data_IF_343772886022
#
_entry.id   IF_343772886022
#
_cell.length_a   1.000
_cell.length_b   1.000
_cell.length_c   1.000
_cell.angle_alpha   90.00
_cell.angle_beta   90.00
_cell.angle_gamma   90.00
#
_symmetry.space_group_name_H-M   'P 1'
#
loop_
_entity.id
_entity.type
_entity.pdbx_description
1 polymer ?
#
# COMPACT_ATOMS: atom_id res chain seq x y z
N UNK A 1 -42.56 -38.44 41.52
CA UNK A 1 -40.64 -38.98 41.50
C UNK A 1 -39.87 -39.75 40.17
N UNK A 2 -40.60 -39.59 39.02
CA UNK A 2 -40.12 -39.93 37.71
C UNK A 2 -40.17 -38.73 36.44
N UNK A 3 -40.83 -37.65 37.14
CA UNK A 3 -41.06 -36.82 36.27
C UNK A 3 -39.68 -36.18 36.02
N UNK A 4 -39.42 -35.27 37.35
CA UNK A 4 -38.64 -34.30 37.45
C UNK A 4 -37.20 -34.41 36.91
N UNK A 5 -36.77 -35.96 37.50
CA UNK A 5 -35.54 -36.80 36.94
C UNK A 5 -35.19 -36.62 35.54
N UNK A 6 -36.60 -36.97 34.73
CA UNK A 6 -36.45 -37.13 33.35
C UNK A 6 -36.64 -35.73 32.96
N UNK A 7 -37.08 -34.68 33.48
CA UNK A 7 -36.69 -32.80 33.02
C UNK A 7 -35.38 -32.56 33.37
N UNK A 8 -34.95 -33.04 34.94
CA UNK A 8 -33.35 -32.76 35.12
C UNK A 8 -32.25 -33.62 34.01
N UNK A 9 -32.46 -34.72 33.76
CA UNK A 9 -31.89 -35.19 32.60
C UNK A 9 -31.88 -34.76 31.18
N UNK A 10 -33.00 -34.14 30.58
CA UNK A 10 -33.36 -33.75 29.71
C UNK A 10 -32.68 -32.35 29.61
N UNK A 11 -32.62 -31.69 30.74
CA UNK A 11 -31.82 -30.20 31.25
C UNK A 11 -30.32 -30.43 30.37
N UNK A 12 -29.60 -31.11 31.60
CA UNK A 12 -28.41 -31.74 31.00
C UNK A 12 -28.33 -32.50 29.98
N UNK A 13 -28.67 -32.91 29.35
CA UNK A 13 -28.43 -33.11 27.91
C UNK A 13 -28.36 -31.82 27.31
N UNK A 14 -29.29 -31.23 26.67
CA UNK A 14 -29.56 -29.93 25.88
C UNK A 14 -28.26 -28.66 26.76
N UNK A 15 -28.17 -28.53 27.90
CA UNK A 15 -27.36 -28.17 28.59
C UNK A 15 -25.63 -28.14 28.01
N UNK A 16 -25.25 -29.64 27.95
CA UNK A 16 -24.30 -30.34 27.13
C UNK A 16 -24.45 -29.86 25.97
N UNK A 17 -25.44 -30.08 25.64
CA UNK A 17 -25.71 -29.47 23.66
C UNK A 17 -25.33 -28.47 23.00
N UNK A 18 -25.49 -27.53 23.90
CA UNK A 18 -25.26 -25.96 24.29
C UNK A 18 -23.98 -25.40 24.19
N UNK A 19 -23.27 -26.05 25.39
CA UNK A 19 -21.97 -25.67 25.63
C UNK A 19 -20.97 -26.43 24.77
N UNK A 20 -21.05 -27.71 24.34
CA UNK A 20 -20.42 -27.97 23.29
C UNK A 20 -20.24 -28.02 22.09
N UNK A 21 -22.23 -27.63 21.78
CA UNK A 21 -22.00 -27.55 20.77
C UNK A 21 -22.17 -26.48 19.93
N UNK A 22 -22.06 -24.87 20.70
CA UNK A 22 -22.37 -23.61 20.32
C UNK A 22 -20.90 -23.37 19.92
N UNK A 23 -19.88 -23.61 20.75
CA UNK A 23 -18.48 -22.49 20.49
C UNK A 23 -17.99 -23.41 18.49
N UNK A 24 -18.52 -24.74 18.65
CA UNK A 24 -18.52 -25.41 17.55
C UNK A 24 -18.89 -24.77 15.70
N UNK A 25 -20.25 -24.46 16.45
CA UNK A 25 -21.60 -23.31 15.31
C UNK A 25 -20.83 -21.80 15.37
N UNK A 26 -20.28 -21.11 16.32
CA UNK A 26 -19.68 -20.12 16.59
C UNK A 26 -18.07 -19.95 15.42
N UNK A 27 -17.65 -21.25 15.62
CA UNK A 27 -16.08 -21.19 15.18
C UNK A 27 -16.54 -20.93 13.34
N UNK A 28 -17.58 -21.93 13.07
CA UNK A 28 -17.92 -21.77 11.70
C UNK A 28 -18.64 -20.89 11.17
N UNK A 29 -19.49 -19.89 11.51
CA UNK A 29 -20.79 -19.02 11.24
C UNK A 29 -20.29 -17.71 11.87
N UNK A 30 -19.94 -17.65 12.90
CA UNK A 30 -19.50 -16.15 13.19
C UNK A 30 -18.03 -16.38 13.70
N UNK A 31 -17.05 -15.99 12.70
CA UNK A 31 -15.37 -15.53 13.25
C UNK A 31 -15.38 -14.63 14.02
N UNK A 32 -14.87 -14.78 15.47
CA UNK A 32 -14.74 -13.91 15.94
C UNK A 32 -13.64 -12.34 15.72
N UNK A 33 -14.41 -11.63 15.94
CA UNK A 33 -13.69 -10.23 15.25
C UNK A 33 -12.25 -10.02 15.33
N UNK A 34 -11.84 -9.94 14.17
CA UNK A 34 -10.35 -9.79 14.54
C UNK A 34 -9.83 -8.71 15.56
N UNK A 35 -9.06 -9.79 16.00
CA UNK A 35 -8.33 -9.20 17.17
C UNK A 35 -7.84 -7.80 16.98
N UNK A 36 -8.20 -6.72 18.10
CA UNK A 36 -8.27 -5.56 18.10
C UNK A 36 -6.32 -4.89 17.75
N UNK A 37 -6.30 -4.16 16.80
CA UNK A 37 -5.45 -3.83 16.38
C UNK A 37 -4.25 -3.26 17.13
N UNK A 38 -4.77 -2.79 18.40
CA UNK A 38 -4.20 -2.26 19.77
C UNK A 38 -3.77 -3.22 21.10
N UNK A 39 -2.96 -2.93 21.44
CA UNK A 39 -2.74 -4.12 22.91
C UNK A 39 -2.48 -2.90 23.72
N UNK A 40 -3.25 -2.89 24.98
CA UNK A 40 -2.35 -2.19 25.98
C UNK A 40 -1.28 -3.05 26.54
N UNK A 41 0.18 -2.36 26.57
CA UNK A 41 1.34 -2.89 27.24
C UNK A 41 1.83 -1.67 28.19
N UNK A 42 1.84 -1.79 29.67
CA UNK A 42 2.48 -0.49 30.18
C UNK A 42 1.93 0.89 29.91
N UNK A 43 0.46 1.04 29.64
CA UNK A 43 0.29 2.28 29.84
C UNK A 43 0.19 3.15 28.45
N UNK A 44 1.15 2.11 27.06
CA UNK A 44 1.10 2.70 26.01
C UNK A 44 0.75 1.56 25.02
N UNK A 45 -0.73 2.52 23.88
CA UNK A 45 -1.51 2.25 23.00
C UNK A 45 0.03 1.31 21.59
N UNK A 46 0.12 0.12 21.69
CA UNK A 46 1.06 -0.81 20.96
C UNK A 46 0.35 -1.14 19.78
N UNK A 47 0.73 -1.08 18.79
CA UNK A 47 -0.13 -1.63 17.59
C UNK A 47 0.77 -3.05 17.19
N UNK A 48 -0.63 -3.79 16.95
CA UNK A 48 -0.33 -5.40 16.82
C UNK A 48 0.15 -5.54 15.55
N UNK A 49 1.47 -5.82 15.24
CA UNK A 49 1.62 -6.22 13.14
C UNK A 49 0.19 -7.49 13.24
N UNK A 50 -0.49 -6.94 12.30
CA UNK A 50 -1.52 -7.73 11.67
C UNK A 50 -0.83 -8.10 10.41
N UNK A 51 -0.32 -9.04 10.35
CA UNK A 51 0.71 -9.95 8.74
C UNK A 51 -0.68 -9.74 7.89
N UNK A 52 -1.80 -10.06 7.86
CA UNK A 52 -2.92 -10.23 6.78
C UNK A 52 -3.65 -8.44 6.51
N UNK A 53 -2.81 -7.91 7.32
CA UNK A 53 -3.72 -6.39 7.00
C UNK A 53 -2.75 -5.20 6.48
N UNK A 54 -1.39 -5.57 6.59
CA UNK A 54 -0.52 -4.83 6.00
C UNK A 54 -0.45 -4.51 4.70
N UNK A 55 -0.79 -3.50 3.86
CA UNK A 55 -0.74 -3.88 2.25
C UNK A 55 1.15 -4.07 1.47
N UNK A 56 0.66 -5.51 1.99
CA UNK A 56 2.06 -6.14 0.76
C UNK A 56 1.73 -5.45 -0.62
N UNK A 57 3.34 -5.23 -1.00
CA UNK A 57 2.95 -5.16 -3.01
C UNK A 57 2.45 -6.57 -3.30
N UNK A 58 2.23 -7.06 -4.26
CA UNK A 58 1.94 -8.26 -4.95
C UNK A 58 3.30 -8.98 -5.03
N UNK A 59 3.34 -10.38 -5.10
CA UNK A 59 4.64 -11.05 -5.41
C UNK A 59 4.82 -10.68 -6.63
N UNK A 60 5.44 -10.51 -7.48
CA UNK A 60 5.45 -10.58 -9.21
C UNK A 60 6.53 -12.11 -9.52
N UNK A 61 5.96 -12.94 -10.67
CA UNK A 61 6.16 -13.91 -11.50
C UNK A 61 7.69 -13.57 -11.78
N UNK A 62 8.55 -14.19 -12.31
CA UNK A 62 9.39 -14.43 -12.75
C UNK A 62 10.13 -13.31 -13.58
N UNK A 63 11.07 -12.57 -13.70
CA UNK A 63 12.01 -11.15 -14.00
C UNK A 63 11.42 -11.33 -15.62
N UNK A 64 10.82 -10.65 -16.35
CA UNK A 64 10.83 -10.36 -17.80
C UNK A 64 11.10 -9.24 -18.14
N UNK A 65 10.98 -9.29 -19.45
CA UNK A 65 11.71 -7.93 -20.27
C UNK A 65 10.55 -6.70 -20.03
N UNK A 66 10.88 -5.39 -19.57
CA UNK A 66 9.78 -4.70 -19.46
C UNK A 66 8.60 -4.39 -20.37
N UNK A 67 9.05 -4.22 -21.56
CA UNK A 67 7.98 -4.06 -22.82
C UNK A 67 7.10 -4.79 -22.65
N UNK A 68 7.45 -6.67 -21.99
CA UNK A 68 6.98 -7.42 -22.37
C UNK A 68 5.36 -6.95 -21.29
N UNK A 69 5.90 -6.95 -20.24
CA UNK A 69 5.67 -6.75 -18.47
C UNK A 69 4.42 -5.21 -18.53
N UNK A 70 4.69 -3.94 -19.64
CA UNK A 70 3.63 -2.93 -19.88
C UNK A 70 3.44 -3.77 -20.82
N UNK A 71 3.13 -4.29 -21.72
CA UNK A 71 1.74 -4.84 -22.46
C UNK A 71 0.40 -5.53 -21.88
N UNK A 72 0.98 -6.27 -20.85
CA UNK A 72 -0.44 -7.21 -19.98
C UNK A 72 -1.10 -6.43 -19.29
N UNK A 73 -1.13 -5.42 -19.50
CA UNK A 73 -1.88 -4.45 -18.47
C UNK A 73 -2.84 -3.45 -18.77
N UNK A 74 -3.80 -3.00 -18.96
CA UNK A 74 -4.86 -1.84 -19.18
C UNK A 74 -3.75 -0.36 -18.34
N UNK A 75 -3.50 0.40 -19.35
CA UNK A 75 -3.06 1.72 -18.75
C UNK A 75 -3.38 3.20 -19.67
N UNK A 76 -2.85 3.65 -18.69
CA UNK A 76 -3.29 5.51 -18.72
C UNK A 76 -1.88 6.18 -19.34
N UNK A 77 -1.69 6.80 -20.30
CA UNK A 77 -0.62 7.37 -20.58
C UNK A 77 -0.28 8.33 -19.38
N UNK A 78 1.47 8.79 -19.25
CA UNK A 78 1.65 10.05 -18.45
C UNK A 78 2.15 10.67 -19.61
N UNK A 79 2.23 12.01 -19.52
CA UNK A 79 2.25 12.92 -20.25
C UNK A 79 2.89 14.32 -20.12
N UNK A 80 3.96 14.93 -19.46
CA UNK A 80 4.29 15.89 -19.27
C UNK A 80 5.25 16.36 -19.89
N UNK A 81 5.93 18.05 -19.59
CA UNK A 81 7.18 18.51 -20.02
C UNK A 81 8.16 17.70 -19.27
N UNK A 82 8.29 17.10 -18.01
CA UNK A 82 9.39 16.42 -17.29
C UNK A 82 9.21 14.72 -17.38
N UNK A 83 8.10 14.41 -17.38
CA UNK A 83 7.80 13.14 -17.17
C UNK A 83 6.91 12.11 -18.43
N UNK A 84 7.68 11.23 -18.71
CA UNK A 84 6.50 10.30 -19.69
C UNK A 84 6.54 8.53 -18.82
N UNK A 85 5.38 8.65 -19.36
CA UNK A 85 5.00 6.71 -18.76
C UNK A 85 3.76 6.43 -18.60
N UNK A 86 3.35 5.84 -17.71
CA UNK A 86 1.82 5.18 -17.58
C UNK A 86 1.52 4.38 -16.18
N UNK A 87 -0.03 4.88 -16.15
CA UNK A 87 -0.39 3.95 -14.83
C UNK A 87 -0.91 2.95 -15.23
N UNK A 88 -0.64 1.66 -13.69
CA UNK A 88 -0.96 0.42 -14.42
C UNK A 88 -2.65 0.44 -14.04
N UNK A 89 -3.85 0.43 -14.48
CA UNK A 89 -5.18 -0.03 -14.00
C UNK A 89 -5.63 -1.11 -13.31
N UNK A 90 -4.34 -2.06 -13.52
CA UNK A 90 -4.31 -3.70 -12.78
C UNK A 90 -3.52 -3.12 -11.48
N UNK A 91 -4.63 -2.77 -10.20
CA UNK A 91 -3.82 -2.41 -9.31
C UNK A 91 -3.50 -0.73 -8.64
N UNK A 92 -3.87 -0.03 -9.68
CA UNK A 92 -3.92 1.12 -9.73
C UNK A 92 -2.86 2.23 -9.41
N UNK A 93 -1.39 1.30 -10.34
CA UNK A 93 -0.06 1.79 -9.37
C UNK A 93 0.23 2.77 -10.77
N UNK A 94 1.23 3.79 -10.42
CA UNK A 94 2.10 4.44 -10.69
C UNK A 94 3.46 3.40 -10.73
N UNK A 95 3.92 2.66 -11.81
CA UNK A 95 4.47 1.86 -11.86
C UNK A 95 5.90 2.18 -13.20
N UNK A 96 5.57 2.84 -14.10
CA UNK A 96 6.34 3.42 -15.14
C UNK A 96 6.24 5.15 -15.67
N UNK A 97 7.94 5.55 -15.14
CA UNK A 97 8.19 6.21 -15.07
C UNK A 97 9.72 7.12 -15.40
N UNK A 98 9.82 8.10 -16.57
CA UNK A 98 10.78 8.17 -16.94
C UNK A 98 10.85 9.75 -16.63
N UNK A 99 12.21 10.49 -16.25
CA UNK A 99 12.72 11.95 -15.84
C UNK A 99 13.42 12.54 -17.42
N UNK A 100 12.40 13.18 -18.57
CA UNK A 100 12.94 13.28 -19.57
C UNK A 100 13.94 14.63 -19.91
N UNK A 101 13.95 15.32 -18.63
CA UNK A 101 15.11 16.07 -19.04
C UNK A 101 16.38 15.52 -18.14
N UNK A 102 16.49 13.98 -17.60
CA UNK A 102 17.57 13.67 -16.79
C UNK A 102 18.22 12.60 -17.35
N UNK A 103 19.42 12.55 -18.17
CA UNK A 103 20.47 11.35 -19.30
C UNK A 103 20.37 10.53 -18.08
N UNK A 104 21.02 9.28 -18.69
CA UNK A 104 21.31 7.91 -17.79
C UNK A 104 23.07 8.26 -17.73
N UNK A 105 23.50 9.15 -19.33
CA UNK A 105 24.86 9.20 -19.25
C UNK A 105 25.41 10.55 -19.62
N UNK A 106 26.28 10.90 -19.88
CA UNK A 106 27.11 12.29 -20.64
C UNK A 106 26.88 12.03 -22.01
N UNK A 107 26.10 10.81 -22.70
CA UNK A 107 26.70 10.44 -24.25
C UNK A 107 25.47 11.24 -24.75
N UNK A 108 25.65 11.54 -25.90
CA UNK A 108 25.00 12.97 -26.62
C UNK A 108 23.35 12.23 -26.66
N UNK A 109 23.49 10.99 -27.31
CA UNK A 109 22.09 9.74 -27.42
C UNK A 109 21.72 8.76 -26.20
N UNK A 110 22.61 9.37 -25.10
CA UNK A 110 21.92 8.87 -24.12
C UNK A 110 20.18 8.28 -23.39
N UNK A 111 20.08 7.35 -22.93
CA UNK A 111 18.39 7.20 -22.80
C UNK A 111 18.10 8.07 -21.45
N UNK A 112 16.78 8.76 -21.13
CA UNK A 112 16.14 9.10 -20.07
C UNK A 112 16.21 8.27 -18.66
N UNK A 113 16.44 8.96 -18.02
CA UNK A 113 16.45 8.45 -16.34
C UNK A 113 15.01 7.70 -16.02
N UNK A 114 15.29 6.35 -16.34
CA UNK A 114 14.20 5.71 -15.53
C UNK A 114 14.38 5.61 -14.12
N UNK A 115 13.23 6.33 -13.16
CA UNK A 115 12.74 6.30 -11.66
C UNK A 115 11.94 4.83 -11.85
N UNK A 116 10.51 4.41 -11.86
CA UNK A 116 9.61 3.79 -11.72
C UNK A 116 9.92 2.53 -13.00
N UNK A 117 9.57 1.41 -12.26
CA UNK A 117 9.57 -0.01 -13.11
C UNK A 117 9.01 -0.97 -12.58
N UNK A 118 7.60 -1.46 -13.27
CA UNK A 118 6.74 -2.24 -12.94
C UNK A 118 7.31 -3.76 -12.02
N UNK A 119 6.48 -3.86 -11.56
CA UNK A 119 6.67 -5.45 -10.71
C UNK A 119 6.78 -6.61 -11.45
N UNK A 120 7.49 -7.64 -11.43
CA UNK A 120 7.56 -8.26 -12.52
C UNK A 120 9.34 -7.82 -13.56
N UNK A 121 9.63 -6.83 -14.12
CA UNK A 121 10.36 -6.16 -14.80
C UNK A 121 11.56 -5.73 -13.81
N UNK A 122 13.06 -5.83 -14.27
CA UNK A 122 14.11 -5.40 -13.57
C UNK A 122 14.29 -4.45 -12.92
N UNK A 123 14.69 -3.94 -11.72
CA UNK A 123 14.21 -2.86 -11.13
C UNK A 123 13.10 -2.30 -10.40
N UNK A 124 12.26 -3.17 -10.47
CA UNK A 124 10.88 -2.77 -10.13
C UNK A 124 10.71 -1.48 -8.81
N UNK A 125 10.39 -0.84 -9.11
CA UNK A 125 9.74 0.28 -8.58
C UNK A 125 8.99 0.86 -8.75
N UNK A 126 7.91 1.19 -8.06
CA UNK A 126 6.28 2.11 -8.32
C UNK A 126 5.69 2.70 -6.64
N UNK A 127 4.54 3.29 -7.06
CA UNK A 127 3.69 3.93 -6.26
C UNK A 127 2.60 3.31 -6.30
N UNK A 128 2.25 2.71 -5.36
CA UNK A 128 0.28 2.16 -5.11
C UNK A 128 -0.42 2.59 -3.82
N UNK A 129 -1.49 2.88 -3.61
CA UNK A 129 -2.52 3.43 -3.16
C UNK A 129 -4.15 2.50 -2.97
N UNK A 130 -4.47 2.52 -1.61
CA UNK A 130 -5.47 1.79 -1.22
C UNK A 130 -6.26 1.81 0.15
N UNK A 131 -6.61 1.18 0.70
CA UNK A 131 -7.47 0.62 1.70
C UNK A 131 -7.05 -0.63 2.35
N UNK A 132 -6.85 -0.19 3.46
CA UNK A 132 -7.25 -1.22 4.51
C UNK A 132 -8.33 -2.28 4.28
N UNK A 133 -8.51 -3.34 4.49
CA UNK A 133 -9.49 -4.10 4.65
C UNK A 133 -10.11 -4.34 6.24
N UNK A 134 -10.24 -3.39 6.57
CA UNK A 134 -10.98 -3.48 8.48
C UNK A 134 -12.20 -3.47 8.45
N UNK A 135 -12.99 -4.62 7.85
CA UNK A 135 -14.45 -4.27 7.49
C UNK A 135 -15.09 -3.86 6.32
N UNK A 136 -13.98 -2.34 5.52
CA UNK A 136 -14.82 -2.37 4.54
C UNK A 136 -14.71 -3.05 3.13
N UNK A 137 -13.63 -3.76 3.15
CA UNK A 137 -14.02 -5.05 1.82
C UNK A 137 -13.64 -4.12 0.14
N UNK A 138 -12.12 -3.34 0.63
CA UNK A 138 -12.01 -2.98 -0.95
C UNK A 138 -11.23 -4.04 -1.73
N UNK A 139 -11.14 -2.89 -2.80
CA UNK A 139 -10.55 -3.58 -4.07
C UNK A 139 -9.53 -4.07 -4.02
N UNK A 140 -9.33 -5.56 -4.25
CA UNK A 140 -8.21 -6.26 -4.43
C UNK A 140 -6.69 -5.63 -4.64
N UNK A 141 -5.60 -6.05 -4.21
CA UNK A 141 -4.46 -5.04 -4.65
C UNK A 141 -3.95 -5.21 -6.09
N UNK A 142 -4.40 -6.00 -6.87
CA UNK A 142 -4.61 -6.72 -8.16
C UNK A 142 -5.90 -6.51 -8.75
N UNK A 143 -6.59 -6.13 -8.15
CA UNK A 143 -8.36 -5.75 -9.17
C UNK A 143 -8.32 -4.49 -10.16
N UNK A 144 -8.93 -4.76 -11.50
CA UNK A 144 -8.70 -3.93 -12.93
C UNK A 144 -9.83 -2.47 -12.38
N UNK A 145 -8.89 -1.66 -12.29
CA UNK A 145 -9.63 -0.03 -12.03
C UNK A 145 -9.97 0.38 -13.62
N UNK A 146 -11.45 0.76 -13.65
CA UNK A 146 -11.72 1.93 -14.77
C UNK A 146 -11.31 3.18 -14.78
N UNK A 147 -10.62 4.12 -16.07
CA UNK A 147 -10.44 5.31 -15.92
C UNK A 147 -11.24 6.50 -16.79
N UNK A 148 -11.51 7.29 -16.31
CA UNK A 148 -12.01 8.45 -17.17
C UNK A 148 -11.54 8.88 -18.29
N UNK A 149 -10.36 8.51 -18.67
CA UNK A 149 -9.70 8.68 -19.94
C UNK A 149 -8.15 8.41 -19.77
N UNK A 150 -7.28 8.60 -21.40
CA UNK A 150 -6.45 7.96 -21.71
C UNK A 150 -4.82 8.47 -21.22
N UNK A 151 -5.13 9.54 -20.71
CA UNK A 151 -3.84 10.19 -20.63
C UNK A 151 -4.01 10.85 -19.49
N UNK A 152 -2.90 11.22 -18.66
CA UNK A 152 -3.01 12.13 -17.40
C UNK A 152 -2.12 12.91 -18.13
N UNK A 153 -1.99 14.32 -17.78
CA UNK A 153 -1.06 15.67 -18.07
C UNK A 153 -1.43 16.80 -17.13
N UNK A 154 -0.90 17.41 -17.13
CA UNK A 154 -1.44 18.96 -16.08
C UNK A 154 -2.36 19.80 -16.73
N UNK A 155 -3.07 20.07 -16.07
CA UNK A 155 -4.53 20.36 -15.35
C UNK A 155 -5.58 19.87 -16.51
N UNK A 156 -4.81 18.11 -16.59
CA UNK A 156 -5.83 17.19 -17.02
C UNK A 156 -5.99 15.66 -15.70
N UNK A 157 -6.41 16.14 -14.81
CA UNK A 157 -6.47 14.98 -14.32
C UNK A 157 -7.20 13.58 -14.59
N UNK A 158 -6.63 12.17 -13.73
CA UNK A 158 -7.75 11.26 -14.21
C UNK A 158 -8.44 10.77 -13.00
N UNK A 159 -9.58 10.14 -13.02
CA UNK A 159 -10.17 9.58 -12.23
C UNK A 159 -9.67 7.74 -12.45
N UNK A 160 -9.55 7.20 -11.23
CA UNK A 160 -10.04 5.52 -11.12
C UNK A 160 -10.76 5.48 -10.37
N UNK A 161 -11.58 4.23 -10.82
CA UNK A 161 -13.29 3.91 -10.24
C UNK A 161 -13.08 2.53 -9.70
N UNK A 162 -13.50 1.81 -9.09
CA UNK A 162 -13.64 0.54 -8.53
C UNK A 162 -15.01 0.05 -7.71
N UNK A 163 -15.37 -0.40 -7.77
CA UNK A 163 -16.49 -1.51 -6.76
C UNK A 163 -16.17 -2.41 -5.89
N UNK A 164 -16.83 -2.92 -4.98
CA UNK A 164 -17.16 -3.61 -3.81
C UNK A 164 -17.93 -4.48 -4.21
N UNK A 165 -18.27 -5.60 -4.01
CA UNK A 165 -19.23 -6.58 -4.31
C UNK A 165 -20.49 -5.85 -3.21
N UNK A 166 -20.02 -5.41 -1.84
CA UNK A 166 -20.86 -4.84 -0.69
C UNK A 166 -21.75 -3.81 -1.00
N UNK A 167 -21.80 -2.64 -1.84
CA UNK A 167 -22.06 -1.66 -2.55
C UNK A 167 -21.57 -0.51 -2.51
N UNK A 168 -19.59 -0.39 -1.69
CA UNK A 168 -19.31 0.66 -1.93
C UNK A 168 -18.35 1.00 -2.91
N UNK A 169 -18.30 2.61 -3.82
CA UNK A 169 -17.17 2.50 -4.45
C UNK A 169 -16.37 3.67 -4.00
N UNK A 170 -15.04 3.20 -4.78
CA UNK A 170 -13.80 3.92 -4.42
C UNK A 170 -13.42 4.46 -5.62
N UNK A 171 -12.93 5.56 -5.41
CA UNK A 171 -12.27 6.40 -6.42
C UNK A 171 -10.66 7.10 -5.81
N UNK A 172 -9.98 7.02 -7.13
CA UNK A 172 -8.61 8.04 -7.15
C UNK A 172 -8.57 8.68 -8.05
N UNK A 173 -8.70 10.00 -7.48
CA UNK A 173 -7.79 10.92 -8.61
C UNK A 173 -6.37 11.49 -8.50
N UNK A 174 -5.89 11.14 -9.64
CA UNK A 174 -4.55 11.32 -10.21
C UNK A 174 -4.55 12.97 -10.78
N UNK A 175 -3.47 13.76 -10.10
CA UNK A 175 -3.76 15.03 -10.60
C UNK A 175 -1.78 14.88 -10.81
N UNK A 176 -1.17 15.54 -12.09
CA UNK A 176 0.25 15.59 -11.80
C UNK A 176 0.37 16.92 -12.64
N UNK A 177 1.79 17.99 -11.26
CA UNK A 177 1.82 19.02 -12.06
C UNK A 177 2.38 18.90 -13.40
N UNK A 178 3.63 20.13 -13.58
CA UNK A 178 4.52 20.39 -14.94
C UNK A 178 5.96 19.87 -14.12
N UNK A 179 6.01 19.41 -13.30
CA UNK A 179 7.51 18.98 -12.99
C UNK A 179 7.01 17.67 -12.11
N UNK A 180 7.02 17.28 -11.01
CA UNK A 180 7.39 15.56 -10.40
C UNK A 180 6.24 15.66 -9.07
N UNK A 181 5.45 16.66 -8.84
CA UNK A 181 4.71 15.82 -8.04
C UNK A 181 3.45 15.42 -8.82
N UNK A 182 2.91 14.28 -8.18
CA UNK A 182 1.56 14.00 -8.20
C UNK A 182 0.75 14.12 -6.98
N UNK A 183 -0.53 14.45 -7.28
CA UNK A 183 -1.39 14.93 -6.35
C UNK A 183 -2.88 13.42 -6.32
N UNK A 184 -2.63 13.10 -5.55
CA UNK A 184 -3.62 11.31 -4.91
C UNK A 184 -4.70 12.01 -4.36
N UNK A 185 -6.02 11.83 -4.69
CA UNK A 185 -6.87 12.14 -3.81
C UNK A 185 -8.04 10.60 -4.06
N UNK A 186 -7.69 9.98 -2.29
CA UNK A 186 -8.63 8.64 -2.23
C UNK A 186 -10.12 9.10 -1.79
N UNK A 187 -11.15 8.29 -1.99
CA UNK A 187 -12.34 8.78 -2.02
C UNK A 187 -13.64 7.64 -1.95
N UNK A 188 -14.00 7.18 -0.89
CA UNK A 188 -14.63 5.85 -0.42
C UNK A 188 -16.00 6.52 -0.41
N UNK A 189 -16.74 5.91 -1.16
CA UNK A 189 -18.36 6.26 -0.92
C UNK A 189 -19.19 5.48 -0.54
N UNK A 190 -19.93 5.40 0.74
CA UNK A 190 -20.84 4.38 1.38
C UNK A 190 -21.91 4.41 0.80
N UNK A 191 -22.72 3.28 -0.36
CA UNK A 191 -24.17 3.47 -0.70
C UNK A 191 -24.91 2.22 0.22
N UNK A 192 -24.32 2.09 1.32
CA UNK A 192 -25.06 1.14 2.30
C UNK A 192 -25.32 1.46 3.54
N UNK A 193 -26.57 0.88 4.54
CA UNK A 193 -26.93 1.33 5.55
C UNK A 193 -26.25 1.43 7.18
N UNK A 194 -25.60 0.22 7.02
CA UNK A 194 -24.41 0.90 8.40
C UNK A 194 -23.11 1.20 7.25
N UNK A 195 -22.83 2.25 8.83
CA UNK A 195 -21.38 2.51 8.84
C UNK A 195 -20.24 1.67 8.65
N UNK A 196 -19.24 2.24 7.53
CA UNK A 196 -17.82 1.46 7.51
C UNK A 196 -16.72 1.85 7.70
N UNK A 197 -15.82 1.27 8.71
CA UNK A 197 -14.64 2.02 8.58
C UNK A 197 -13.85 2.22 7.34
N UNK A 198 -12.69 3.07 7.64
CA UNK A 198 -12.42 3.96 6.36
C UNK A 198 -11.03 4.12 7.25
N UNK A 199 -9.72 3.70 6.16
CA UNK A 199 -8.19 3.66 6.97
C UNK A 199 -7.44 3.79 5.04
N UNK A 200 -7.53 4.23 4.61
CA UNK A 200 -6.50 4.96 3.48
C UNK A 200 -5.05 4.71 3.38
N UNK A 201 -4.23 4.08 2.85
CA UNK A 201 -2.75 3.87 2.82
C UNK A 201 -2.57 4.47 1.16
N UNK A 202 -1.29 4.85 1.35
CA UNK A 202 0.03 5.07 -0.06
C UNK A 202 1.00 4.09 0.47
N UNK A 203 1.75 3.62 -0.10
CA UNK A 203 3.28 2.70 -0.54
C UNK A 203 4.11 3.50 -1.83
N UNK A 204 5.44 3.39 -1.11
CA UNK A 204 6.17 3.50 -2.31
C UNK A 204 7.23 1.68 -1.93
N UNK A 205 7.08 0.90 -3.46
CA UNK A 205 7.84 -0.65 -3.08
C UNK A 205 8.84 -0.40 -4.11
N UNK A 206 9.87 -0.82 -3.39
CA UNK A 206 11.43 -1.17 -4.64
C UNK A 206 11.98 -2.66 -4.24
N UNK A 207 12.66 -3.27 -5.21
CA UNK A 207 12.83 -3.96 -5.20
C UNK A 207 14.60 -3.81 -5.39
N UNK A 208 15.58 -4.57 -4.23
CA UNK A 208 16.89 -4.07 -4.60
C UNK A 208 17.20 -2.88 -4.31
N UNK A 209 18.41 -2.84 -3.63
CA UNK A 209 19.03 -1.53 -3.51
C UNK A 209 19.58 -0.70 -4.36
N UNK A 210 19.50 0.81 -4.83
CA UNK A 210 20.68 1.14 -5.35
C UNK A 210 21.79 1.01 -5.69
N UNK A 211 22.53 0.70 -6.84
CA UNK A 211 23.95 0.94 -7.20
C UNK A 211 24.72 1.96 -6.43
N UNK A 212 24.07 3.24 -6.23
CA UNK A 212 25.19 4.29 -6.14
C UNK A 212 25.30 4.13 -4.85
N UNK A 213 26.80 4.25 -3.97
CA UNK A 213 27.60 3.69 -2.90
C UNK A 213 26.79 4.99 -2.07
N UNK A 214 26.48 4.57 -0.82
CA UNK A 214 26.45 5.69 0.26
C UNK A 214 27.49 6.08 1.03
N UNK A 215 27.90 6.99 1.78
CA UNK A 215 28.97 8.07 1.99
C UNK A 215 28.87 8.45 3.24
N UNK A 216 29.24 9.11 3.69
CA UNK A 216 29.68 10.11 4.85
C UNK A 216 29.07 11.28 4.09
N UNK A 217 28.35 11.82 3.56
CA UNK A 217 28.10 13.06 2.97
C UNK A 217 26.77 12.93 1.97
N UNK A 218 26.71 10.95 1.63
CA UNK A 218 25.49 10.75 0.85
C UNK A 218 24.66 9.36 1.64
N UNK A 219 23.36 9.69 1.76
CA UNK A 219 22.60 8.98 1.87
C UNK A 219 22.02 8.39 0.81
N UNK A 220 21.92 7.57 0.95
CA UNK A 220 21.30 5.76 -0.12
C UNK A 220 20.55 5.17 0.61
N UNK A 221 18.39 5.29 0.74
CA UNK A 221 18.15 4.66 1.32
C UNK A 221 16.72 4.99 1.84
N UNK A 222 16.45 4.08 2.72
CA UNK A 222 14.84 4.72 3.63
C UNK A 222 15.29 6.16 4.22
N UNK A 223 14.50 6.91 4.12
CA UNK A 223 14.53 8.49 4.64
C UNK A 223 13.08 9.22 5.04
N UNK A 224 12.50 9.77 6.16
CA UNK A 224 11.59 10.36 6.75
C UNK A 224 11.78 11.69 6.90
N UNK A 225 10.95 12.36 6.68
CA UNK A 225 10.73 13.67 8.09
C UNK A 225 9.75 13.47 8.59
N UNK A 226 9.45 13.24 10.13
CA UNK A 226 8.27 13.36 10.90
C UNK A 226 8.93 13.56 12.04
N UNK A 227 7.93 14.24 13.24
CA UNK A 227 7.98 14.55 14.41
C UNK A 227 9.19 15.90 14.58
N UNK A 228 9.14 16.38 13.76
CA UNK A 228 9.93 18.04 13.88
C UNK A 228 11.72 17.62 13.35
N UNK A 229 11.76 16.57 12.81
CA UNK A 229 13.19 15.88 12.78
C UNK A 229 13.55 15.77 11.16
N UNK A 230 14.64 14.99 10.51
CA UNK A 230 14.54 14.34 9.60
C UNK A 230 15.66 13.06 9.51
N UNK A 231 15.02 12.22 8.90
CA UNK A 231 16.24 11.15 9.80
C UNK A 231 16.13 9.84 8.87
N UNK A 232 17.50 9.73 8.63
CA UNK A 232 18.61 9.10 7.31
C UNK A 232 18.42 7.68 8.00
N UNK A 233 17.95 6.99 8.51
CA UNK A 233 17.75 5.48 9.56
C UNK A 233 16.30 5.28 9.42
N UNK A 234 16.01 3.97 9.35
CA UNK A 234 16.52 2.93 9.05
C UNK A 234 17.31 2.85 7.79
N UNK A 235 18.22 2.28 7.82
CA UNK A 235 18.96 1.69 6.18
C UNK A 235 18.48 -0.19 6.19
N UNK A 236 18.98 -0.56 4.40
CA UNK A 236 18.14 -1.80 3.97
C UNK A 236 18.69 -2.91 4.89
N UNK A 237 19.81 -3.29 5.70
CA UNK A 237 20.15 -4.29 6.40
C UNK A 237 19.37 -3.91 7.59
N UNK A 238 19.10 -2.92 8.46
CA UNK A 238 18.42 -3.08 9.43
C UNK A 238 16.76 -3.00 8.96
N UNK A 239 16.43 -2.85 8.00
CA UNK A 239 15.06 -3.48 7.76
C UNK A 239 15.06 -4.73 7.62
N UNK A 240 15.82 -5.85 6.90
CA UNK A 240 16.11 -6.90 7.09
C UNK A 240 15.75 -7.99 8.23
N UNK A 241 16.53 -7.22 9.81
CA UNK A 241 16.10 -7.47 11.28
C UNK A 241 14.43 -7.00 11.59
N UNK A 242 14.07 -5.70 11.17
CA UNK A 242 13.10 -5.53 12.25
C UNK A 242 12.11 -4.08 11.04
N UNK A 243 10.78 -4.15 10.95
CA UNK A 243 10.02 -3.42 10.38
C UNK A 243 10.85 -1.46 11.14
N UNK A 244 10.56 -0.28 10.91
CA UNK A 244 11.02 0.48 11.23
C UNK A 244 9.78 1.09 11.30
N UNK A 245 8.86 1.88 12.53
CA UNK A 245 7.56 2.37 12.55
C UNK A 245 7.36 3.52 12.88
N UNK A 246 6.54 4.72 12.86
CA UNK A 246 6.78 6.04 13.59
C UNK A 246 5.44 6.85 13.63
N UNK A 247 4.44 7.31 14.31
CA UNK A 247 3.62 7.85 13.97
C UNK A 247 3.62 9.86 14.07
N UNK A 248 2.97 10.46 13.50
CA UNK A 248 3.28 12.19 13.15
C UNK A 248 2.25 12.63 12.55
N UNK A 249 2.24 14.01 12.70
CA UNK A 249 1.21 14.84 11.87
C UNK A 249 2.34 15.51 11.05
N UNK A 250 2.01 15.48 10.13
CA UNK A 250 2.86 16.26 8.80
C UNK A 250 3.87 15.52 8.64
N UNK A 251 4.81 15.97 7.48
CA UNK A 251 5.95 15.23 7.00
C UNK A 251 6.10 14.31 6.10
N UNK A 252 7.03 13.39 5.70
CA UNK A 252 6.82 12.50 4.70
C UNK A 252 8.09 11.41 4.87
N UNK A 253 7.77 10.29 3.68
CA UNK A 253 8.86 9.23 4.19
C UNK A 253 8.94 8.77 2.50
N UNK A 254 10.10 8.05 2.16
CA UNK A 254 10.69 7.31 1.37
C UNK A 254 11.98 6.85 0.97
N UNK A 255 12.66 6.88 -0.34
CA UNK A 255 14.15 6.58 -0.72
C UNK A 255 14.68 7.12 -1.53
N UNK A 256 15.44 7.40 -1.03
CA UNK A 256 16.39 8.03 -1.81
C UNK A 256 17.81 7.55 -2.25
N UNK A 257 17.96 7.69 -3.29
CA UNK A 257 18.70 7.40 -4.27
C UNK A 257 19.90 8.70 -4.54
N UNK A 258 21.41 8.45 -4.93
CA UNK A 258 21.98 9.47 -5.46
C UNK A 258 21.54 10.26 -6.18
N UNK A 259 20.97 11.42 -6.20
CA UNK A 259 20.08 12.67 -7.28
C UNK A 259 18.94 12.08 -7.12
N UNK A 260 18.23 10.82 -6.50
CA UNK A 260 16.62 10.76 -6.80
C UNK A 260 15.90 11.02 -5.29
N UNK A 261 14.77 10.80 -5.37
CA UNK A 261 13.85 10.91 -4.24
C UNK A 261 12.53 10.56 -4.71
N UNK A 262 12.15 9.12 -4.34
CA UNK A 262 10.46 9.16 -4.55
C UNK A 262 9.95 9.17 -3.11
N UNK A 263 9.16 9.73 -2.70
CA UNK A 263 8.57 10.20 -1.24
C UNK A 263 7.00 10.30 -1.54
N UNK A 264 6.17 9.91 -0.24
CA UNK A 264 4.98 9.86 -0.16
C UNK A 264 4.89 11.30 1.00
N UNK A 265 4.04 12.01 0.65
CA UNK A 265 3.43 12.83 1.45
C UNK A 265 2.07 13.31 2.03
N UNK A 266 2.00 12.44 3.11
CA UNK A 266 0.40 12.21 3.78
C UNK A 266 -0.23 13.70 3.75
N UNK A 267 -1.81 14.00 4.50
CA UNK A 267 -2.42 15.49 4.35
C UNK A 267 -1.39 15.92 5.46
N UNK A 268 -0.90 17.19 5.28
CA UNK A 268 0.20 17.76 6.51
C UNK A 268 -0.90 17.74 7.45
N UNK A 269 -2.23 18.27 7.78
CA UNK A 269 -2.71 18.20 9.19
C UNK A 269 -3.31 17.18 9.91
N UNK A 270 -3.01 15.50 9.03
CA UNK A 270 -3.83 14.80 9.69
C UNK A 270 -2.27 13.97 10.29
N UNK A 271 -2.71 13.12 11.42
CA UNK A 271 -1.94 12.14 11.90
C UNK A 271 -1.48 10.77 11.12
N UNK A 272 -0.54 10.01 10.51
CA UNK A 272 -0.22 9.19 9.96
C UNK A 272 0.74 8.11 10.83
N UNK A 273 0.14 6.98 10.71
CA UNK A 273 1.55 6.11 10.68
C UNK A 273 2.66 5.80 9.42
N UNK A 274 3.57 5.87 9.74
CA UNK A 274 4.82 5.82 8.56
C UNK A 274 5.47 4.17 9.24
N UNK A 275 6.10 3.70 8.26
CA UNK A 275 6.60 2.01 8.14
C UNK A 275 7.64 2.21 6.76
N UNK A 276 8.82 1.35 7.73
CA UNK A 276 9.49 1.21 6.82
C UNK A 276 9.78 -0.62 7.03
N UNK A 277 10.01 -1.21 5.75
CA UNK A 277 9.90 -2.97 5.90
C UNK A 277 10.38 -3.61 4.90
N UNK A 278 11.42 -4.32 4.92
CA UNK A 278 11.58 -5.61 3.91
C UNK A 278 10.25 -6.49 3.41
N UNK A 279 9.98 -7.23 2.57
CA UNK A 279 9.07 -7.73 1.74
C UNK A 279 9.77 -8.99 1.49
N UNK A 280 9.29 -10.06 0.26
CA UNK A 280 10.07 -11.10 -0.31
C UNK A 280 11.18 -10.57 -1.61
N UNK A 281 11.65 -11.51 -1.83
CA UNK A 281 12.62 -11.14 -3.18
C UNK A 281 13.21 -9.95 -3.27
N UNK A 282 14.03 -9.40 -2.31
CA UNK A 282 14.50 -8.27 -1.72
C UNK A 282 14.11 -7.01 -1.83
N UNK A 283 12.26 -7.02 -1.39
CA UNK A 283 11.58 -5.99 -2.14
C UNK A 283 11.76 -5.42 -0.35
N UNK A 284 11.46 -3.77 -0.51
CA UNK A 284 11.43 -2.77 0.79
C UNK A 284 9.78 -1.72 0.36
N UNK A 285 9.17 -1.36 1.24
CA UNK A 285 8.24 -0.71 0.98
C UNK A 285 8.51 0.27 2.22
N UNK A 286 8.09 1.80 1.71
CA UNK A 286 7.94 2.64 2.36
C UNK A 286 6.19 3.10 2.57
#
# INVERSE_FOLDING_TARGET
MNQDRQNFVLFAVIAALILFGWPLIQGKFFPTANPPATKIEGGQTKVVANKTADPTADTAGAIRNRAVVLAETPRVAIDTPTLKGSINLKGARIDDLVLVKYKETIAKNSAPIRLLSPGGAPGAYFAGFGWRDDGLKPPAADALWTATGATLAPGRPITLDAANATGQRFRIVLAVDDSYMFTVTQTVRNGGIAPVPVAPYGFVNRTGISKDPSSMTIHVGPMSVDNGGAHYRPNFKDLLEAPSRFTTTGGWLGFTDKYWLTALIPDQRATFDGQFRSGARDSYQA
#
